data_IF_777975664121
#
_entry.id   IF_777975664121
#
_cell.length_a   1.000
_cell.length_b   1.000
_cell.length_c   1.000
_cell.angle_alpha   90.00
_cell.angle_beta   90.00
_cell.angle_gamma   90.00
#
_symmetry.space_group_name_H-M   'P 1'
#
loop_
_entity.id
_entity.type
_entity.pdbx_description
1 polymer ?
#
# COMPACT_ATOMS: atom_id res chain seq x y z
N UNK A 1 54.11 -1.72 28.50
CA UNK A 1 54.09 -2.52 27.50
C UNK A 1 52.74 -1.93 26.29
N UNK A 2 53.29 -1.07 25.76
CA UNK A 2 52.53 -0.37 24.32
C UNK A 2 51.90 -1.69 23.87
N UNK A 3 50.22 -1.31 23.37
CA UNK A 3 49.51 -2.21 22.96
C UNK A 3 49.67 -1.27 21.53
N UNK A 4 49.98 -1.91 20.16
CA UNK A 4 49.56 -1.26 18.83
C UNK A 4 48.15 -0.75 18.56
N UNK A 5 48.18 -0.12 17.75
CA UNK A 5 46.76 0.48 17.53
C UNK A 5 46.19 -0.44 16.38
N UNK A 6 46.93 -1.64 15.41
CA UNK A 6 46.02 -2.58 14.44
C UNK A 6 46.87 -3.34 14.07
N UNK A 7 45.82 -4.70 14.18
CA UNK A 7 46.41 -6.50 14.41
C UNK A 7 47.12 -5.94 12.83
N UNK A 8 48.70 -6.90 13.01
CA UNK A 8 48.99 -7.56 11.45
C UNK A 8 48.57 -8.78 11.05
N UNK A 9 48.46 -8.55 10.20
CA UNK A 9 47.92 -9.98 9.29
C UNK A 9 48.18 -11.26 9.85
N UNK A 10 49.52 -11.76 10.34
CA UNK A 10 50.03 -12.52 11.38
C UNK A 10 49.11 -12.58 12.43
N UNK A 11 48.74 -11.42 12.88
CA UNK A 11 47.51 -11.61 14.45
C UNK A 11 46.16 -12.11 14.03
N UNK A 12 45.55 -11.60 12.58
CA UNK A 12 44.70 -12.13 12.32
C UNK A 12 44.14 -13.50 12.21
N UNK A 13 45.33 -14.03 11.61
CA UNK A 13 45.18 -15.51 11.06
C UNK A 13 45.27 -16.43 12.36
N UNK A 14 46.13 -15.79 13.75
CA UNK A 14 46.15 -16.42 14.75
C UNK A 14 44.46 -16.19 15.32
N UNK A 15 43.91 -15.08 15.22
CA UNK A 15 42.53 -14.98 15.84
C UNK A 15 41.45 -15.54 15.48
N UNK A 16 42.11 -16.07 13.97
CA UNK A 16 40.47 -16.90 13.35
C UNK A 16 40.80 -18.33 13.61
N UNK A 17 42.04 -18.95 14.16
CA UNK A 17 42.13 -19.92 14.80
C UNK A 17 41.74 -20.76 16.25
N UNK A 18 41.73 -18.88 16.92
CA UNK A 18 41.19 -19.28 18.71
C UNK A 18 39.67 -18.64 18.65
N UNK A 19 38.92 -19.40 18.57
CA UNK A 19 37.98 -19.40 19.34
C UNK A 19 38.20 -19.93 21.02
N UNK A 20 38.75 -18.50 21.12
CA UNK A 20 39.29 -18.65 23.15
C UNK A 20 37.56 -17.51 23.47
N UNK A 21 36.89 -18.19 24.46
CA UNK A 21 36.00 -17.63 25.44
C UNK A 21 36.35 -16.16 25.77
N UNK A 22 37.28 -15.85 25.53
CA UNK A 22 37.47 -13.84 25.73
C UNK A 22 37.34 -13.41 24.46
N UNK A 23 37.66 -14.40 23.33
CA UNK A 23 37.52 -13.24 22.15
C UNK A 23 35.46 -13.08 22.19
N UNK A 24 35.16 -14.23 22.23
CA UNK A 24 33.74 -14.61 22.27
C UNK A 24 33.37 -13.45 22.83
N UNK A 25 33.75 -13.16 24.38
CA UNK A 25 33.15 -12.49 25.49
C UNK A 25 33.04 -11.21 25.08
N UNK A 26 34.29 -10.84 24.38
CA UNK A 26 34.49 -9.29 24.11
C UNK A 26 33.76 -8.99 22.34
N UNK A 27 33.88 -9.87 21.31
CA UNK A 27 32.65 -9.75 20.26
C UNK A 27 31.39 -9.38 20.80
N UNK A 28 30.61 -10.90 22.24
CA UNK A 28 29.54 -11.00 22.65
C UNK A 28 29.36 -9.29 22.97
N UNK A 29 30.64 -8.24 23.91
CA UNK A 29 30.44 -7.31 24.36
C UNK A 29 29.93 -6.30 23.29
N UNK A 30 31.00 -6.47 22.64
CA UNK A 30 30.78 -5.30 21.38
C UNK A 30 29.67 -5.28 20.81
N UNK A 31 29.14 -6.34 20.54
CA UNK A 31 27.83 -6.99 19.79
C UNK A 31 26.59 -6.06 20.28
N UNK A 32 26.51 -6.10 21.93
CA UNK A 32 25.36 -5.97 22.85
C UNK A 32 25.60 -4.56 23.29
N UNK A 33 26.73 -4.33 23.34
CA UNK A 33 27.20 -2.29 23.31
C UNK A 33 26.39 -1.85 22.17
N UNK A 34 26.45 -1.76 20.64
CA UNK A 34 26.45 -1.80 19.51
C UNK A 34 24.78 -1.80 18.90
N UNK A 35 24.14 -2.96 20.13
CA UNK A 35 22.85 -3.40 19.96
C UNK A 35 22.62 -2.07 20.81
N UNK A 36 22.61 -2.34 22.32
CA UNK A 36 22.31 -1.39 23.04
C UNK A 36 22.55 0.65 22.60
N UNK A 37 23.62 0.64 21.85
CA UNK A 37 24.04 2.09 21.44
C UNK A 37 22.22 2.30 20.17
N UNK A 38 22.48 1.40 19.11
CA UNK A 38 21.54 1.19 18.32
C UNK A 38 20.37 1.22 18.87
N UNK A 39 19.67 0.92 20.00
CA UNK A 39 18.48 0.92 20.71
C UNK A 39 18.32 2.50 21.55
N UNK A 40 19.26 2.91 22.01
CA UNK A 40 19.80 3.74 22.42
C UNK A 40 19.50 4.97 20.99
N UNK A 41 19.90 4.70 20.04
CA UNK A 41 19.85 5.88 19.02
C UNK A 41 18.61 6.17 18.55
N UNK A 42 17.56 4.88 18.51
CA UNK A 42 16.51 4.29 17.65
C UNK A 42 15.49 5.42 17.86
N UNK A 43 14.87 6.15 19.61
CA UNK A 43 13.74 7.24 19.76
C UNK A 43 14.32 8.13 19.73
N UNK A 44 15.34 8.84 19.18
CA UNK A 44 15.90 9.88 18.71
C UNK A 44 16.13 9.91 16.78
N UNK A 45 15.96 8.85 15.96
CA UNK A 45 16.06 8.79 15.21
C UNK A 45 14.39 8.83 14.55
N UNK A 46 13.40 8.33 15.34
CA UNK A 46 12.01 8.44 15.14
C UNK A 46 11.80 9.50 15.72
N UNK A 47 12.27 10.27 16.51
CA UNK A 47 11.76 11.85 16.82
C UNK A 47 12.08 12.52 15.73
N UNK A 48 13.36 12.05 15.27
CA UNK A 48 13.89 13.27 13.99
C UNK A 48 12.98 13.03 12.61
N UNK A 49 12.67 11.92 12.47
CA UNK A 49 12.05 11.76 12.29
C UNK A 49 10.53 12.83 11.90
N UNK A 50 9.86 12.43 13.21
CA UNK A 50 8.39 12.88 13.43
C UNK A 50 8.49 14.87 13.52
N UNK A 51 9.49 14.88 13.86
CA UNK A 51 9.96 16.36 13.87
C UNK A 51 10.22 17.14 12.94
N UNK A 52 10.81 16.19 11.76
CA UNK A 52 11.13 17.03 10.75
C UNK A 52 10.53 17.95 9.64
N UNK A 53 10.94 19.27 8.96
CA UNK A 53 10.52 20.07 8.27
C UNK A 53 9.55 19.01 7.13
N UNK A 54 8.88 19.84 6.34
CA UNK A 54 8.23 19.16 5.25
C UNK A 54 9.01 18.75 4.11
N UNK A 55 9.86 19.13 3.93
CA UNK A 55 10.74 18.58 2.83
C UNK A 55 11.82 17.20 3.60
N UNK A 56 12.30 17.63 4.46
CA UNK A 56 13.30 16.73 5.19
C UNK A 56 12.28 15.81 5.89
N UNK A 57 11.28 15.53 5.75
CA UNK A 57 10.36 14.24 6.40
C UNK A 57 9.72 13.60 4.77
N UNK A 58 9.60 14.62 3.93
CA UNK A 58 9.24 13.80 2.72
C UNK A 58 10.49 13.36 2.20
N UNK A 59 11.42 13.08 2.40
CA UNK A 59 12.52 12.37 1.88
C UNK A 59 12.52 11.37 2.53
N UNK A 60 12.56 10.99 4.21
CA UNK A 60 12.35 10.10 4.67
C UNK A 60 11.47 9.11 4.34
N UNK A 61 10.43 9.84 4.34
CA UNK A 61 8.99 9.03 3.65
C UNK A 61 9.27 8.21 2.69
N UNK A 62 10.00 9.05 1.23
CA UNK A 62 10.19 7.96 0.27
C UNK A 62 11.42 7.50 0.35
N UNK A 63 11.91 7.46 1.11
CA UNK A 63 13.62 6.05 1.76
C UNK A 63 12.83 5.04 2.04
N UNK A 64 11.98 5.44 3.42
CA UNK A 64 11.08 4.64 4.17
C UNK A 64 10.51 3.76 3.17
N UNK A 65 9.44 4.24 2.27
CA UNK A 65 8.38 3.47 1.48
C UNK A 65 9.22 3.04 0.38
N UNK A 66 10.61 3.26 -0.35
CA UNK A 66 11.32 2.48 -1.06
C UNK A 66 11.66 0.89 -0.53
N UNK A 67 12.16 1.01 0.33
CA UNK A 67 12.76 0.40 1.53
C UNK A 67 11.66 -0.61 1.65
N UNK A 68 10.41 -0.57 2.50
CA UNK A 68 9.21 -1.45 2.44
C UNK A 68 8.75 -2.06 1.45
N UNK A 69 9.13 -1.71 0.32
CA UNK A 69 8.24 -1.55 -1.15
C UNK A 69 9.82 -2.85 -1.87
N UNK A 70 10.46 -3.26 -0.85
CA UNK A 70 11.96 -3.73 -0.99
C UNK A 70 12.66 -3.20 -2.25
N UNK A 71 13.30 -2.19 -2.34
CA UNK A 71 14.10 -2.10 -3.08
C UNK A 71 15.27 -1.86 -2.50
N UNK A 72 16.16 -2.41 -3.22
CA UNK A 72 17.46 -2.81 -2.36
C UNK A 72 18.31 -1.86 -2.48
N UNK A 73 18.75 -1.61 -4.31
CA UNK A 73 19.77 -0.76 -4.45
C UNK A 73 19.62 0.72 -3.10
N UNK A 74 20.89 1.30 -3.32
CA UNK A 74 21.53 2.59 -2.86
C UNK A 74 20.32 3.87 -3.19
N UNK A 75 19.78 4.45 -2.20
CA UNK A 75 18.47 5.62 -2.43
C UNK A 75 19.64 6.62 -2.85
N UNK A 76 19.60 6.77 -4.56
CA UNK A 76 20.28 8.15 -5.29
C UNK A 76 19.51 9.38 -4.89
N UNK A 77 20.33 10.43 -5.32
CA UNK A 77 19.89 11.84 -4.89
C UNK A 77 19.37 12.38 -5.73
N UNK A 78 18.73 11.28 -7.18
CA UNK A 78 17.73 11.40 -7.97
C UNK A 78 16.93 11.27 -7.37
N UNK A 79 16.86 9.81 -7.28
CA UNK A 79 15.39 9.22 -6.29
C UNK A 79 15.00 9.88 -5.65
N UNK A 80 15.88 10.09 -4.53
CA UNK A 80 15.10 10.72 -3.10
C UNK A 80 14.51 12.30 -3.53
N UNK A 81 15.23 13.06 -4.29
CA UNK A 81 14.62 14.39 -5.07
C UNK A 81 13.44 14.13 -5.64
N UNK A 82 13.37 13.18 -6.77
CA UNK A 82 11.71 12.97 -7.63
C UNK A 82 10.94 12.31 -6.70
N UNK A 83 11.29 11.20 -5.77
CA UNK A 83 10.35 10.34 -4.87
C UNK A 83 10.02 11.28 -4.09
N UNK A 84 10.41 12.12 -3.58
CA UNK A 84 10.17 13.08 -2.24
C UNK A 84 8.62 14.03 -2.66
N UNK A 85 8.56 14.63 -3.98
CA UNK A 85 7.87 15.23 -4.17
C UNK A 85 6.43 15.25 -4.16
N UNK A 86 6.60 13.48 -4.44
CA UNK A 86 4.90 13.00 -3.98
C UNK A 86 4.69 12.85 -2.35
N UNK A 87 4.92 12.89 -1.97
CA UNK A 87 4.96 13.25 -0.10
C UNK A 87 4.67 14.89 0.08
N UNK A 88 4.95 15.75 -0.74
CA UNK A 88 4.66 16.84 0.15
C UNK A 88 3.47 17.51 -0.52
N UNK A 89 2.85 18.62 0.61
CA UNK A 89 1.59 18.93 0.44
C UNK A 89 1.46 19.96 0.00
N UNK A 90 0.11 20.37 -0.63
CA UNK A 90 0.00 21.87 -2.46
C UNK A 90 0.47 23.02 -1.35
N UNK A 91 0.78 23.02 -0.32
CA UNK A 91 1.77 24.56 0.10
C UNK A 91 3.06 24.16 0.02
N UNK A 92 3.24 23.08 0.32
CA UNK A 92 4.98 23.06 0.18
C UNK A 92 5.39 22.71 -0.84
N UNK A 93 4.51 22.74 -1.94
CA UNK A 93 4.85 22.47 -3.38
C UNK A 93 5.39 23.55 -4.33
N UNK A 94 4.35 24.85 -3.82
CA UNK A 94 4.60 26.19 -4.42
C UNK A 94 5.55 26.85 -3.79
N UNK A 95 6.56 27.70 -4.89
CA UNK A 95 7.57 28.12 -4.77
C UNK A 95 8.80 27.50 -3.39
N UNK A 96 8.87 26.67 -3.47
CA UNK A 96 9.99 25.67 -2.55
C UNK A 96 11.57 26.54 -2.08
N UNK A 97 11.81 27.04 -1.31
CA UNK A 97 13.20 27.29 -1.28
C UNK A 97 14.50 26.38 -2.17
N UNK A 98 15.43 27.41 -3.32
CA UNK A 98 15.72 26.71 -4.06
C UNK A 98 16.76 25.80 -3.76
N UNK A 99 17.13 25.79 -2.14
CA UNK A 99 18.50 24.62 -1.85
C UNK A 99 17.40 23.84 -0.78
N UNK A 100 16.22 23.54 -1.22
CA UNK A 100 15.38 23.22 -0.40
C UNK A 100 16.16 21.51 0.36
N UNK A 101 15.98 20.80 -1.27
CA UNK A 101 16.84 19.46 -1.48
C UNK A 101 17.88 19.12 -0.61
N UNK A 102 18.95 20.56 -1.02
CA UNK A 102 20.28 20.49 -0.41
C UNK A 102 19.82 20.73 1.51
N UNK A 103 19.22 21.28 1.46
CA UNK A 103 18.86 21.81 3.25
C UNK A 103 18.28 20.46 3.81
N UNK A 104 17.29 19.36 2.96
CA UNK A 104 16.95 18.53 3.50
C UNK A 104 17.93 17.13 3.54
N UNK A 105 18.36 16.90 2.76
CA UNK A 105 19.19 15.70 2.71
C UNK A 105 20.37 16.40 3.38
N UNK A 106 21.06 17.35 3.63
CA UNK A 106 22.13 17.47 5.10
C UNK A 106 21.03 17.44 6.48
N UNK A 107 20.22 17.51 6.71
CA UNK A 107 19.24 17.42 7.27
C UNK A 107 19.06 16.00 7.88
N UNK A 108 18.93 14.96 6.82
CA UNK A 108 18.57 13.71 7.21
C UNK A 108 20.22 12.58 7.11
N UNK A 109 21.23 13.25 6.75
CA UNK A 109 22.32 13.30 7.24
C UNK A 109 23.35 13.38 7.97
N UNK A 110 22.66 14.14 8.90
CA UNK A 110 23.51 14.32 10.28
C UNK A 110 23.10 13.21 11.23
N UNK A 111 24.47 13.03 12.14
CA UNK A 111 24.26 11.50 12.77
C UNK A 111 24.08 12.28 14.00
N UNK A 112 22.98 11.53 14.85
CA UNK A 112 22.61 11.41 15.73
C UNK A 112 23.45 10.71 16.81
N UNK A 113 23.53 11.55 18.08
CA UNK A 113 24.50 10.91 19.22
C UNK A 113 25.52 10.35 18.03
N UNK A 114 25.82 11.14 17.21
CA UNK A 114 27.54 10.47 16.53
C UNK A 114 27.86 9.60 16.47
N UNK A 115 26.86 8.64 15.65
CA UNK A 115 27.25 7.61 14.95
C UNK A 115 25.97 7.18 13.80
N UNK A 116 24.72 7.24 13.97
CA UNK A 116 23.69 7.13 13.13
C UNK A 116 23.11 8.28 12.78
N UNK A 117 22.86 8.67 11.35
CA UNK A 117 22.32 9.08 11.11
C UNK A 117 20.71 8.45 9.74
N UNK A 118 19.73 9.09 10.48
CA UNK A 118 18.27 8.86 9.20
C UNK A 118 18.55 8.15 7.74
N UNK A 119 19.62 8.88 7.23
CA UNK A 119 20.31 8.44 5.73
C UNK A 119 21.91 8.43 6.19
N UNK A 120 22.72 6.97 5.77
CA UNK A 120 23.69 7.28 5.73
C UNK A 120 24.29 7.24 4.54
N UNK A 121 25.54 8.03 4.10
CA UNK A 121 25.81 8.83 3.12
C UNK A 121 26.60 7.25 2.68
N UNK A 122 26.84 6.99 1.28
CA UNK A 122 27.53 5.59 0.83
C UNK A 122 28.32 6.25 -0.48
N UNK A 123 29.65 6.06 -0.66
CA UNK A 123 30.59 5.81 -1.99
C UNK A 123 31.29 4.68 -2.24
N UNK A 124 30.81 4.26 -3.51
CA UNK A 124 31.12 2.96 -3.63
C UNK A 124 32.12 3.16 -5.05
N UNK A 125 32.28 4.01 -5.18
CA UNK A 125 33.32 5.06 -6.86
C UNK A 125 34.54 5.27 -5.70
N UNK A 126 35.26 4.87 -6.35
CA UNK A 126 36.79 4.69 -6.11
C UNK A 126 36.79 6.74 -5.82
N UNK A 127 37.80 6.73 -4.33
CA UNK A 127 38.84 8.57 -4.51
C UNK A 127 37.46 8.98 -3.66
N UNK A 128 37.84 10.51 -3.42
CA UNK A 128 37.27 11.52 -2.20
C UNK A 128 36.26 12.14 -3.18
N UNK A 129 34.74 12.62 -3.02
CA UNK A 129 33.82 12.78 -3.72
C UNK A 129 32.16 12.88 -3.01
N UNK A 130 31.25 12.93 -4.12
CA UNK A 130 30.00 13.22 -3.42
C UNK A 130 29.81 11.14 -2.83
N UNK A 131 28.70 11.15 -1.91
CA UNK A 131 28.06 9.96 -2.24
C UNK A 131 27.30 9.90 -3.49
N UNK A 132 27.55 8.50 -3.68
CA UNK A 132 26.69 7.66 -4.89
C UNK A 132 25.46 7.10 -4.23
N UNK A 133 24.92 7.19 -3.29
CA UNK A 133 23.63 7.11 -2.77
C UNK A 133 23.28 6.97 -1.42
N UNK A 134 22.46 6.77 -0.51
CA UNK A 134 22.33 6.53 0.50
C UNK A 134 21.43 5.32 1.15
N UNK A 135 21.97 4.76 2.23
CA UNK A 135 21.38 3.93 3.04
C UNK A 135 20.44 3.89 4.51
N UNK A 136 19.19 3.94 4.21
CA UNK A 136 18.33 4.46 5.22
C UNK A 136 18.29 3.57 6.80
N UNK A 137 18.56 4.26 8.10
CA UNK A 137 18.86 3.62 9.20
C UNK A 137 17.87 2.29 9.60
N UNK A 138 17.98 0.99 9.90
CA UNK A 138 17.56 -0.01 9.90
C UNK A 138 16.48 0.32 10.68
N UNK A 139 16.26 1.20 11.61
CA UNK A 139 15.44 1.09 12.78
C UNK A 139 14.13 1.87 12.19
N UNK A 140 14.26 2.84 11.02
CA UNK A 140 13.77 3.86 10.53
C UNK A 140 13.20 2.47 9.11
N UNK A 141 13.73 1.87 8.55
CA UNK A 141 13.39 1.03 7.70
C UNK A 141 12.47 -0.06 8.56
N UNK A 142 12.41 -0.49 9.90
CA UNK A 142 11.88 -1.59 10.65
C UNK A 142 10.16 -1.04 10.75
N UNK A 143 10.68 0.71 11.64
CA UNK A 143 9.43 1.43 11.99
C UNK A 143 8.35 1.68 10.55
N UNK A 144 9.40 1.66 9.62
CA UNK A 144 8.37 1.89 8.23
C UNK A 144 7.50 0.48 7.71
N UNK A 145 8.27 -0.51 8.02
CA UNK A 145 7.61 -1.64 7.65
C UNK A 145 6.07 -2.36 8.60
N UNK A 146 6.65 -1.67 10.11
CA UNK A 146 5.04 -1.86 10.57
C UNK A 146 4.15 -0.03 10.59
N UNK A 147 4.38 0.89 10.67
CA UNK A 147 3.91 1.96 10.62
C UNK A 147 3.25 2.13 9.96
N UNK A 148 3.68 2.16 8.25
CA UNK A 148 3.68 2.51 6.93
C UNK A 148 3.25 1.35 5.93
N UNK A 149 2.83 -0.01 6.59
CA UNK A 149 2.14 -1.33 6.23
C UNK A 149 0.98 -0.62 4.99
N UNK A 150 0.05 -0.08 5.83
CA UNK A 150 -1.23 0.24 4.97
C UNK A 150 -1.33 1.82 4.29
N UNK A 151 -0.46 2.16 4.52
CA UNK A 151 -0.33 3.96 4.02
C UNK A 151 0.17 3.46 2.10
N UNK A 152 -0.58 4.53 1.51
CA UNK A 152 -1.27 4.26 0.10
C UNK A 152 0.34 5.00 -0.01
N UNK A 153 1.25 4.29 -0.55
CA UNK A 153 2.30 5.16 -1.76
C UNK A 153 1.76 5.88 -2.84
N UNK A 154 2.64 7.19 -3.17
CA UNK A 154 1.46 8.33 -4.46
C UNK A 154 2.51 7.29 -5.36
N UNK A 155 1.93 7.30 -6.41
CA UNK A 155 1.81 6.80 -8.10
C UNK A 155 3.69 7.32 -8.37
N UNK A 156 3.58 8.99 -8.33
CA UNK A 156 5.11 9.62 -8.33
C UNK A 156 6.42 8.78 -7.60
N UNK A 157 5.84 8.19 -6.50
CA UNK A 157 7.14 7.36 -5.70
C UNK A 157 7.37 5.93 -6.40
N UNK A 158 6.19 5.32 -7.29
CA UNK A 158 6.29 3.80 -8.30
C UNK A 158 6.85 4.49 -9.72
N UNK A 159 6.37 5.47 -10.08
CA UNK A 159 6.94 5.64 -11.17
C UNK A 159 9.07 5.52 -11.29
N UNK A 160 8.95 6.73 -9.99
CA UNK A 160 10.28 6.77 -9.69
C UNK A 160 11.39 5.48 -9.12
N UNK A 161 10.56 4.75 -9.03
CA UNK A 161 11.42 3.22 -8.37
C UNK A 161 11.46 2.50 -9.92
N UNK A 162 10.43 2.37 -10.43
CA UNK A 162 10.43 2.00 -11.61
C UNK A 162 11.36 2.60 -12.82
N UNK A 163 11.85 4.09 -12.88
CA UNK A 163 12.95 4.22 -13.39
C UNK A 163 14.24 4.43 -12.85
N UNK A 164 14.07 3.98 -11.90
CA UNK A 164 15.38 4.20 -10.49
C UNK A 164 15.86 2.77 -10.89
N UNK A 165 15.40 1.66 -10.96
CA UNK A 165 15.52 -0.06 -10.59
C UNK A 165 15.94 -0.54 -12.35
N UNK A 166 17.26 -0.70 -11.68
CA UNK A 166 18.71 -1.53 -13.05
C UNK A 166 18.15 -2.61 -12.67
N UNK A 167 17.99 -3.32 -11.53
CA UNK A 167 18.24 -4.58 -11.23
C UNK A 167 17.16 -5.21 -11.32
N UNK A 168 16.67 -6.25 -12.04
CA UNK A 168 15.71 -6.96 -12.63
C UNK A 168 14.83 -7.71 -11.03
N UNK A 169 15.68 -8.21 -9.97
CA UNK A 169 15.38 -8.83 -8.82
C UNK A 169 14.98 -7.40 -7.86
N UNK A 170 15.25 -5.86 -7.94
CA UNK A 170 14.35 -4.82 -7.60
C UNK A 170 13.40 -4.82 -8.16
N UNK A 171 12.95 -5.10 -9.73
CA UNK A 171 11.40 -5.08 -10.32
C UNK A 171 10.32 -5.88 -10.02
N UNK A 172 10.96 -6.74 -9.62
CA UNK A 172 10.16 -8.10 -9.04
C UNK A 172 9.60 -8.21 -7.86
N UNK A 173 10.45 -7.49 -7.09
CA UNK A 173 10.10 -7.72 -5.39
C UNK A 173 9.12 -5.95 -5.52
N UNK A 174 9.49 -4.65 -5.79
CA UNK A 174 8.58 -4.13 -6.14
C UNK A 174 7.35 -4.47 -7.06
N UNK A 175 7.03 -5.38 -8.06
CA UNK A 175 5.89 -6.18 -8.73
C UNK A 175 5.42 -6.74 -7.41
N UNK A 176 5.87 -7.57 -6.87
CA UNK A 176 5.55 -8.06 -5.69
C UNK A 176 4.50 -7.61 -4.57
N UNK A 177 5.39 -6.51 -4.56
CA UNK A 177 5.00 -5.24 -3.62
C UNK A 177 3.24 -4.78 -3.38
N UNK A 178 3.54 -4.48 -4.87
CA UNK A 178 2.24 -3.64 -5.22
C UNK A 178 1.07 -4.49 -5.39
N UNK A 179 1.47 -6.08 -6.06
CA UNK A 179 -0.05 -7.20 -6.16
C UNK A 179 -0.37 -7.46 -4.24
N UNK A 180 0.66 -7.67 -3.14
CA UNK A 180 0.26 -8.02 -1.79
C UNK A 180 -0.84 -6.90 -1.76
N UNK A 181 -0.51 -5.95 -2.11
CA UNK A 181 -1.02 -4.52 -1.61
C UNK A 181 -2.69 -4.33 -2.10
N UNK A 182 -2.49 -4.31 -3.41
CA UNK A 182 -3.87 -4.39 -4.59
C UNK A 182 -5.00 -6.18 -3.65
N UNK A 183 -4.09 -7.15 -3.20
CA UNK A 183 -4.83 -7.68 -2.63
C UNK A 183 -5.40 -7.70 -1.18
N UNK A 184 -4.63 -7.30 -0.51
CA UNK A 184 -5.17 -6.97 0.67
C UNK A 184 -5.91 -5.63 0.83
N UNK A 185 -6.42 -4.85 -0.02
CA UNK A 185 -7.01 -3.57 -0.56
C UNK A 185 -8.20 -4.21 -0.95
N UNK A 186 -8.43 -5.39 -1.53
CA UNK A 186 -9.70 -6.05 -2.19
C UNK A 186 -10.29 -6.54 -1.28
N UNK A 187 -9.61 -7.24 -0.36
CA UNK A 187 -10.20 -8.61 0.62
C UNK A 187 -10.65 -7.30 2.23
N UNK A 188 -9.95 -5.60 2.01
CA UNK A 188 -10.57 -5.47 3.45
C UNK A 188 -11.97 -4.60 2.40
N UNK A 189 -11.84 -3.93 1.06
CA UNK A 189 -13.23 -3.75 0.50
C UNK A 189 -14.21 -4.87 0.63
N UNK A 190 -13.93 -6.02 0.50
CA UNK A 190 -15.10 -7.45 0.57
C UNK A 190 -15.58 -7.61 1.64
N UNK A 191 -14.22 -7.36 2.57
CA UNK A 191 -14.91 -7.59 4.40
C UNK A 191 -16.03 -6.10 4.81
N UNK A 192 -15.61 -4.91 4.42
CA UNK A 192 -16.62 -3.76 4.29
C UNK A 192 -17.99 -4.33 3.52
N UNK A 193 -18.08 -5.11 2.13
CA UNK A 193 -18.97 -5.49 1.68
C UNK A 193 -19.89 -6.27 1.97
N UNK A 194 -19.08 -7.38 2.92
CA UNK A 194 -20.30 -8.30 3.10
C UNK A 194 -20.82 -7.59 4.56
N UNK A 195 -20.10 -6.55 5.46
CA UNK A 195 -21.07 -6.32 6.27
C UNK A 195 -21.97 -5.10 6.16
N UNK A 196 -22.19 -4.69 5.08
CA UNK A 196 -23.03 -3.71 4.41
C UNK A 196 -24.49 -4.76 3.94
N UNK A 197 -24.26 -6.06 3.04
CA UNK A 197 -25.07 -6.61 2.94
C UNK A 197 -25.66 -7.31 4.27
N UNK A 198 -24.71 -7.98 5.09
CA UNK A 198 -25.54 -8.26 6.43
C UNK A 198 -26.45 -7.58 6.99
N UNK A 199 -26.36 -6.36 6.86
CA UNK A 199 -26.80 -5.28 7.34
C UNK A 199 -28.11 -4.76 6.76
N UNK A 200 -28.27 -5.15 5.38
CA UNK A 200 -29.66 -5.16 4.36
C UNK A 200 -29.50 -4.37 3.64
N UNK A 201 -28.15 -3.87 3.27
CA UNK A 201 -28.16 -3.33 2.11
C UNK A 201 -28.21 -4.05 1.12
N UNK A 202 -29.04 -3.83 -0.05
CA UNK A 202 -29.24 -5.04 -0.82
C UNK A 202 -28.21 -4.29 -2.48
N UNK A 203 -28.01 -3.58 -2.13
CA UNK A 203 -26.97 -2.87 -3.23
C UNK A 203 -25.82 -3.44 -3.15
N UNK A 204 -25.69 -3.86 -1.97
CA UNK A 204 -24.06 -4.22 -1.59
C UNK A 204 -24.22 -5.88 -1.78
N UNK A 205 -25.40 -6.41 -1.66
CA UNK A 205 -25.76 -7.51 -1.71
C UNK A 205 -25.65 -8.37 -3.54
N UNK A 206 -26.38 -7.02 -4.36
CA UNK A 206 -25.70 -7.25 -5.68
C UNK A 206 -24.32 -7.46 -6.21
N UNK A 207 -23.77 -6.22 -5.58
CA UNK A 207 -22.08 -6.03 -5.66
C UNK A 207 -21.27 -7.76 -4.80
N UNK A 208 -22.22 -8.12 -4.05
CA UNK A 208 -21.21 -9.33 -3.35
C UNK A 208 -21.80 -10.88 -4.11
N UNK A 209 -22.83 -10.77 -4.69
CA UNK A 209 -23.32 -12.14 -5.36
C UNK A 209 -22.54 -11.73 -6.55
N UNK A 210 -22.69 -10.53 -7.76
CA UNK A 210 -21.45 -10.49 -8.88
C UNK A 210 -20.15 -11.04 -8.62
N UNK A 211 -19.69 -10.30 -7.16
CA UNK A 211 -18.34 -11.06 -6.69
C UNK A 211 -17.86 -12.62 -6.72
N UNK A 212 -18.82 -13.10 -6.20
CA UNK A 212 -19.15 -14.27 -6.03
C UNK A 212 -18.99 -15.33 -6.86
N UNK A 213 -20.01 -14.66 -8.39
CA UNK A 213 -20.05 -15.14 -9.47
C UNK A 213 -19.11 -15.27 -10.69
N UNK A 214 -18.27 -13.61 -10.36
CA UNK A 214 -17.08 -13.58 -11.08
C UNK A 214 -15.57 -14.84 -10.43
N UNK A 215 -16.08 -15.32 -9.25
CA UNK A 215 -15.26 -16.29 -8.75
C UNK A 215 -15.40 -17.40 -8.84
N UNK A 216 -16.68 -17.57 -10.13
CA UNK A 216 -17.17 -19.28 -10.07
C UNK A 216 -17.80 -19.70 -9.21
N UNK A 217 -17.98 -19.37 -8.05
CA UNK A 217 -18.69 -19.17 -6.44
C UNK A 217 -20.23 -19.40 -6.87
N UNK A 218 -20.93 -19.80 -7.62
CA UNK A 218 -22.57 -19.62 -8.01
C UNK A 218 -23.28 -19.73 -6.91
N UNK A 219 -22.76 -21.16 -6.27
CA UNK A 219 -24.28 -21.11 -4.98
C UNK A 219 -24.02 -20.16 -3.89
N UNK A 220 -22.65 -19.61 -3.53
CA UNK A 220 -23.04 -18.51 -2.55
C UNK A 220 -23.44 -17.15 -3.53
N UNK A 221 -23.68 -16.93 -5.13
CA UNK A 221 -24.12 -16.02 -5.37
C UNK A 221 -25.35 -16.26 -5.29
N UNK A 222 -25.80 -17.52 -5.25
CA UNK A 222 -27.67 -17.43 -5.29
C UNK A 222 -28.03 -17.32 -3.97
N UNK A 223 -27.48 -17.88 -3.17
CA UNK A 223 -27.94 -17.29 -1.30
C UNK A 223 -27.48 -15.89 -1.21
N UNK A 224 -26.74 -15.44 -1.65
CA UNK A 224 -26.58 -13.81 -1.49
C UNK A 224 -28.20 -13.17 -2.22
N UNK A 225 -28.78 -13.53 -3.62
CA UNK A 225 -29.54 -13.23 -4.43
C UNK A 225 -30.63 -13.70 -3.73
N UNK A 226 -30.96 -14.53 -3.39
CA UNK A 226 -32.39 -15.18 -2.52
C UNK A 226 -32.18 -14.48 -1.55
N UNK A 227 -31.34 -13.80 0.02
CA UNK A 227 -31.91 -12.99 0.81
C UNK A 227 -32.05 -11.34 0.38
N UNK A 228 -31.32 -11.09 -0.75
CA UNK A 228 -31.67 -9.69 -1.77
C UNK A 228 -32.94 -9.63 -2.18
N UNK A 229 -33.62 -10.73 -2.40
CA UNK A 229 -35.01 -10.93 -2.84
C UNK A 229 -35.47 -11.22 -1.79
N UNK A 230 -35.74 -11.87 -1.09
CA UNK A 230 -36.73 -11.93 0.46
C UNK A 230 -36.77 -10.17 0.92
N UNK A 231 -35.69 -9.50 0.89
CA UNK A 231 -35.78 -8.06 1.25
C UNK A 231 -36.01 -7.29 0.14
N UNK A 232 -36.59 -7.35 -0.48
CA UNK A 232 -37.50 -6.90 -1.66
C UNK A 232 -36.28 -6.21 -2.82
N UNK A 233 -35.35 -6.26 -3.01
CA UNK A 233 -34.86 -5.63 -4.42
C UNK A 233 -34.84 -6.53 -5.27
N UNK A 234 -34.95 -5.71 -6.80
CA UNK A 234 -35.63 -6.13 -8.37
C UNK A 234 -34.26 -6.70 -8.90
N UNK A 235 -33.40 -6.23 -8.48
CA UNK A 235 -32.04 -6.55 -9.28
C UNK A 235 -31.34 -7.97 -8.98
N UNK A 236 -31.56 -8.09 -7.35
CA UNK A 236 -31.31 -9.45 -6.92
C UNK A 236 -32.28 -10.43 -7.39
N UNK A 237 -34.04 -9.91 -7.40
CA UNK A 237 -34.72 -10.71 -8.04
C UNK A 237 -34.32 -11.15 -9.68
N UNK A 238 -34.25 -9.95 -10.45
CA UNK A 238 -33.16 -10.08 -11.98
C UNK A 238 -32.11 -11.02 -12.21
N UNK A 239 -30.97 -10.67 -10.82
CA UNK A 239 -29.61 -11.87 -11.00
C UNK A 239 -30.66 -13.38 -10.57
N UNK A 240 -31.20 -13.61 -10.17
CA UNK A 240 -31.77 -15.38 -9.62
C UNK A 240 -32.25 -15.68 -10.73
N UNK A 241 -33.03 -14.85 -11.10
CA UNK A 241 -34.41 -15.73 -12.17
C UNK A 241 -33.18 -15.54 -13.48
N UNK A 242 -32.30 -14.76 -13.45
CA UNK A 242 -31.45 -15.02 -15.08
C UNK A 242 -30.48 -16.60 -14.69
N UNK A 243 -30.54 -17.41 -13.38
CA UNK A 243 -29.79 -18.47 -13.46
C UNK A 243 -30.85 -19.97 -12.93
N UNK A 244 -31.84 -19.64 -12.32
CA UNK A 244 -32.83 -20.83 -11.87
C UNK A 244 -32.97 -21.47 -12.59
N UNK A 245 -33.39 -22.78 -13.13
CA UNK A 245 -34.06 -23.58 -14.05
C UNK A 245 -35.74 -23.00 -14.07
N UNK A 246 -36.17 -23.01 -15.65
CA UNK A 246 -37.54 -22.55 -15.77
C UNK A 246 -38.58 -22.91 -14.56
N UNK A 247 -38.09 -24.11 -14.43
CA UNK A 247 -39.36 -24.99 -13.44
C UNK A 247 -39.29 -24.27 -11.79
N UNK A 248 -37.48 -23.98 -11.61
CA UNK A 248 -37.66 -23.43 -9.82
C UNK A 248 -37.89 -22.06 -10.14
N UNK A 249 -37.86 -21.02 -11.00
CA UNK A 249 -38.18 -20.14 -11.03
C UNK A 249 -40.01 -19.44 -10.95
N UNK A 250 -40.58 -20.53 -11.17
CA UNK A 250 -42.09 -20.75 -11.09
C UNK A 250 -42.41 -20.85 -9.62
N UNK A 251 -41.53 -21.09 -8.23
CA UNK A 251 -41.86 -21.48 -7.18
C UNK A 251 -41.38 -20.08 -5.94
N UNK A 252 -40.98 -19.04 -6.54
CA UNK A 252 -41.31 -18.16 -5.85
C UNK A 252 -42.19 -17.54 -6.18
N UNK A 253 -42.77 -17.17 -4.58
CA UNK A 253 -44.11 -16.96 -4.73
C UNK A 253 -44.57 -14.96 -4.99
N UNK A 254 -43.08 -14.42 -3.84
CA UNK A 254 -43.07 -13.23 -4.59
C UNK A 254 -42.65 -12.20 -6.01
N UNK A 255 -42.32 -13.29 -6.75
CA UNK A 255 -41.75 -12.74 -8.03
C UNK A 255 -42.98 -12.45 -8.77
N UNK A 256 -44.12 -13.44 -8.83
CA UNK A 256 -44.74 -13.49 -10.15
C UNK A 256 -45.69 -12.22 -9.90
N UNK A 257 -45.47 -11.03 -8.66
CA UNK A 257 -46.08 -9.73 -8.25
C UNK A 257 -45.25 -8.95 -9.28
N UNK A 258 -44.40 -8.89 -9.28
CA UNK A 258 -43.60 -7.80 -9.56
C UNK A 258 -43.24 -7.63 -11.00
N UNK A 259 -43.33 -9.11 -11.86
CA UNK A 259 -42.99 -8.91 -13.45
C UNK A 259 -44.39 -8.17 -14.28
N UNK A 260 -45.40 -8.72 -13.49
CA UNK A 260 -46.65 -7.86 -13.63
C UNK A 260 -47.28 -6.46 -13.33
N UNK A 261 -46.20 -5.78 -12.08
CA UNK A 261 -46.43 -4.34 -11.79
C UNK A 261 -45.51 -3.81 -13.03
N UNK A 262 -43.95 -4.41 -13.33
CA UNK A 262 -42.80 -3.45 -14.54
C UNK A 262 -43.72 -3.18 -15.66
N UNK A 263 -43.83 -4.35 -16.09
CA UNK A 263 -44.66 -4.51 -17.13
C UNK A 263 -46.46 -3.53 -17.59
N UNK A 264 -46.76 -3.16 -16.34
CA UNK A 264 -47.93 -2.04 -16.33
C UNK A 264 -47.60 -1.06 -15.63
N UNK A 265 -46.56 -0.53 -15.87
CA UNK A 265 -45.90 1.19 -15.30
C UNK A 265 -45.51 1.41 -16.78
N UNK A 266 -44.73 -0.02 -17.50
CA UNK A 266 -44.06 0.67 -18.55
C UNK A 266 -45.24 0.93 -20.09
N UNK A 267 -46.19 0.71 -19.73
CA UNK A 267 -47.39 0.97 -20.75
C UNK A 267 -48.17 1.86 -20.18
N UNK A 268 -48.71 3.25 -20.67
CA UNK A 268 -49.69 3.70 -20.32
C UNK A 268 -50.08 4.00 -22.12
N UNK A 269 -51.13 3.06 -21.81
CA UNK A 269 -52.24 3.10 -22.40
C UNK A 269 -52.58 3.49 -23.94
N UNK A 270 -52.20 2.14 -24.99
CA UNK A 270 -53.13 2.39 -26.26
C UNK A 270 -54.36 1.77 -26.65
N UNK A 271 -55.74 2.19 -26.73
CA UNK A 271 -56.83 2.11 -27.01
C UNK A 271 -57.87 0.92 -26.26
N UNK A 272 -58.98 2.11 -26.17
CA UNK A 272 -59.65 2.77 -26.83
C UNK A 272 -61.18 3.11 -26.88
N UNK A 273 -61.64 4.27 -27.39
CA UNK A 273 -63.38 4.39 -27.70
C UNK A 273 -63.63 5.24 -29.06
N UNK A 274 -64.08 4.36 -29.87
CA UNK A 274 -64.40 4.46 -30.54
C UNK A 274 -65.59 4.84 -30.43
N UNK A 275 -66.69 5.87 -30.94
CA UNK A 275 -67.81 5.77 -30.60
C UNK A 275 -68.34 6.88 -30.19
N UNK A 276 -68.70 8.27 -31.51
CA UNK A 276 -69.67 8.60 -32.17
C UNK A 276 -69.63 9.33 -33.04
N UNK A 277 -70.31 10.11 -34.26
CA UNK A 277 -70.37 11.16 -35.01
C UNK A 277 -71.50 11.85 -34.61
N UNK A 278 -71.73 13.23 -34.82
CA UNK A 278 -72.55 13.87 -35.31
C UNK A 278 -72.42 15.43 -34.90
N UNK A 279 -72.71 16.44 -36.23
CA UNK A 279 -73.55 17.91 -35.93
C UNK A 279 -72.26 18.57 -36.41
N UNK A 280 -72.47 19.22 -37.70
CA UNK A 280 -72.43 20.70 -38.40
C UNK A 280 -72.22 21.55 -37.66
N UNK A 281 -71.80 22.74 -38.40
CA UNK A 281 -72.23 24.41 -37.99
C UNK A 281 -71.39 25.14 -37.13
N UNK A 282 -71.02 25.84 -37.20
CA UNK A 282 -70.67 27.27 -38.37
C UNK A 282 -69.42 27.86 -38.33
#
# INVERSE_FOLDING_TARGET
MEVPPQFSATEWNRASEQRTLAFVVESCSATRKLTQFLAAATPHLLRRYTDADPYSKALLTAAMDARRLGYSALLTSRFLKHASVGYLDERSRVDPPRDWFVRALRYVTIEVKGAVAPLTPLRISPGVGSADGFQLADSLEEHARSARSQVIVPIQVWDTLVAAAEDPDDLERLGMAAQKRERGRAEEALALRIAAAESGDTEEMEHLAMHWKRKGRMDKAKEVWRRAAEEGDAAAQNGLAGWLPAAEAGDLPSMRCLIRADVAVREPSRSGALGAPHGRSR
#
